data_IF_681348040960
#
_entry.id   IF_681348040960
#
_cell.length_a   1.000
_cell.length_b   1.000
_cell.length_c   1.000
_cell.angle_alpha   90.00
_cell.angle_beta   90.00
_cell.angle_gamma   90.00
#
_symmetry.space_group_name_H-M   'P 1'
#
loop_
_entity.id
_entity.type
_entity.pdbx_description
1 polymer ?
#
# COMPACT_ATOMS: atom_id res chain seq x y z
N UNK A 1 2.97 -35.66 5.08
CA UNK A 1 3.23 -34.54 6.32
C UNK A 1 3.36 -35.64 7.18
N UNK A 2 4.48 -35.32 7.84
CA UNK A 2 4.69 -35.59 9.58
C UNK A 2 3.56 -35.13 10.54
N UNK A 3 2.75 -35.97 11.71
CA UNK A 3 1.80 -35.49 12.22
C UNK A 3 1.96 -34.67 13.12
N UNK A 4 0.94 -33.58 13.52
CA UNK A 4 1.23 -32.60 14.54
C UNK A 4 2.29 -33.17 15.66
N UNK A 5 1.57 -34.13 16.35
CA UNK A 5 2.43 -34.47 17.44
C UNK A 5 3.62 -35.54 17.52
N UNK A 6 4.35 -35.51 16.02
CA UNK A 6 5.72 -35.86 15.90
C UNK A 6 6.43 -35.09 15.66
N UNK A 7 5.80 -33.42 15.65
CA UNK A 7 6.72 -32.06 15.24
C UNK A 7 7.53 -31.64 16.50
N UNK A 8 8.87 -30.58 16.43
CA UNK A 8 8.87 -30.00 17.59
C UNK A 8 7.85 -28.55 18.05
N UNK A 9 8.28 -28.46 18.95
CA UNK A 9 7.43 -26.93 18.98
C UNK A 9 7.69 -25.86 18.01
N UNK A 10 9.29 -26.07 17.47
CA UNK A 10 9.37 -24.33 16.52
C UNK A 10 8.75 -25.13 15.13
N UNK A 11 8.64 -26.65 14.72
CA UNK A 11 8.01 -27.31 13.26
C UNK A 11 6.61 -26.96 13.68
N UNK A 12 5.34 -27.03 14.62
CA UNK A 12 4.49 -26.60 14.85
C UNK A 12 4.40 -25.19 14.48
N UNK A 13 5.13 -24.20 15.36
CA UNK A 13 5.12 -22.87 15.09
C UNK A 13 5.20 -22.19 13.76
N UNK A 14 6.24 -23.56 13.27
CA UNK A 14 6.36 -22.32 11.20
C UNK A 14 5.11 -23.07 10.53
N UNK A 15 4.60 -24.34 10.84
CA UNK A 15 3.70 -24.53 9.95
C UNK A 15 2.36 -23.97 10.11
N UNK A 16 2.18 -23.42 11.21
CA UNK A 16 0.98 -22.50 11.48
C UNK A 16 0.92 -21.08 11.19
N UNK A 17 2.06 -20.53 11.20
CA UNK A 17 2.85 -19.32 10.65
C UNK A 17 2.77 -19.28 8.83
N UNK A 18 3.33 -20.74 8.72
CA UNK A 18 2.82 -20.35 6.95
C UNK A 18 1.62 -20.72 6.42
N UNK A 19 0.85 -21.03 7.07
CA UNK A 19 -0.72 -21.19 7.15
C UNK A 19 -1.64 -19.97 6.64
N UNK A 20 -0.66 -19.32 7.40
CA UNK A 20 -1.04 -17.83 7.96
C UNK A 20 -0.63 -17.27 6.77
N UNK A 21 0.50 -17.50 6.11
CA UNK A 21 1.16 -16.19 5.17
C UNK A 21 0.68 -16.81 3.68
N UNK A 22 0.08 -18.25 3.91
CA UNK A 22 -0.58 -18.86 2.60
C UNK A 22 -2.12 -18.33 2.57
N UNK A 23 -2.44 -17.12 3.28
CA UNK A 23 -3.71 -16.60 3.31
C UNK A 23 -5.13 -17.00 4.07
N UNK A 24 -4.32 -17.88 4.96
CA UNK A 24 -5.92 -18.48 5.88
C UNK A 24 -5.74 -17.13 7.22
N UNK A 25 -7.00 -16.97 7.44
CA UNK A 25 -7.29 -16.12 8.77
C UNK A 25 -7.23 -16.61 9.80
N UNK A 26 -6.72 -15.55 10.97
CA UNK A 26 -6.24 -15.99 11.95
C UNK A 26 -7.24 -16.70 12.80
N UNK A 27 -8.90 -16.68 12.50
CA UNK A 27 -9.96 -17.41 12.90
C UNK A 27 -9.85 -18.88 12.78
N UNK A 28 -9.26 -18.86 11.36
CA UNK A 28 -8.90 -20.60 10.85
C UNK A 28 -7.79 -20.97 11.33
N UNK A 29 -6.95 -20.56 11.46
CA UNK A 29 -5.90 -21.08 11.95
C UNK A 29 -5.93 -21.12 13.23
N UNK A 30 -6.66 -20.78 14.10
CA UNK A 30 -7.03 -20.46 15.95
C UNK A 30 -7.99 -21.58 15.76
N UNK A 31 -8.98 -22.07 15.16
CA UNK A 31 -9.66 -23.12 14.47
C UNK A 31 -8.79 -24.73 14.46
N UNK A 32 -8.16 -24.24 13.33
CA UNK A 32 -7.53 -25.69 13.15
C UNK A 32 -6.35 -26.20 14.83
N UNK A 33 -5.52 -24.91 15.27
CA UNK A 33 -5.22 -24.86 17.07
C UNK A 33 -6.03 -25.75 17.48
N UNK A 34 -7.10 -25.02 17.74
CA UNK A 34 -8.47 -26.08 18.57
C UNK A 34 -8.85 -26.99 18.70
N UNK A 35 -8.93 -27.69 17.62
CA UNK A 35 -8.88 -29.08 16.79
C UNK A 35 -8.23 -30.24 17.29
N UNK A 36 -6.76 -29.11 17.53
CA UNK A 36 -5.36 -30.58 17.72
C UNK A 36 -5.35 -30.60 19.22
N UNK A 37 -5.12 -31.34 19.67
CA UNK A 37 -4.31 -32.01 21.01
C UNK A 37 -3.87 -30.99 20.86
N UNK A 38 -2.70 -30.13 21.34
CA UNK A 38 -1.73 -29.10 21.25
C UNK A 38 -1.59 -28.83 22.76
N UNK A 39 -0.56 -29.37 23.74
CA UNK A 39 -0.42 -28.57 25.08
C UNK A 39 -0.98 -27.33 25.31
N UNK A 40 -0.94 -27.04 26.31
CA UNK A 40 -1.52 -25.39 26.71
C UNK A 40 -0.22 -24.28 26.52
N UNK A 41 1.06 -25.07 26.94
CA UNK A 41 2.67 -24.13 26.24
C UNK A 41 2.11 -24.18 24.97
N UNK A 42 2.40 -25.17 24.28
CA UNK A 42 2.65 -25.19 22.70
C UNK A 42 1.68 -23.96 22.26
N UNK A 43 -0.32 -23.93 22.68
CA UNK A 43 -1.08 -23.62 22.20
C UNK A 43 -0.57 -21.64 22.53
N UNK A 44 0.33 -21.30 23.29
CA UNK A 44 0.56 -20.23 24.13
C UNK A 44 1.63 -19.60 22.84
N UNK A 45 2.89 -20.43 22.64
CA UNK A 45 3.87 -20.36 22.07
C UNK A 45 3.44 -19.80 20.32
N UNK A 46 2.35 -20.91 19.74
CA UNK A 46 1.40 -20.44 18.46
C UNK A 46 1.45 -19.43 18.44
N UNK A 47 -0.17 -18.77 19.44
CA UNK A 47 -0.43 -17.54 19.46
C UNK A 47 0.02 -16.39 19.31
N UNK A 48 1.33 -16.25 20.34
CA UNK A 48 2.33 -15.05 20.43
C UNK A 48 3.12 -14.86 18.82
N UNK A 49 3.27 -16.50 18.58
CA UNK A 49 4.06 -16.63 17.36
C UNK A 49 3.53 -15.39 16.52
N UNK A 50 1.93 -15.68 16.32
CA UNK A 50 0.99 -15.44 15.24
C UNK A 50 0.87 -14.14 15.39
N UNK A 51 0.68 -13.41 16.57
CA UNK A 51 0.15 -12.35 17.22
C UNK A 51 1.49 -11.45 16.52
N UNK A 52 2.54 -11.96 16.89
CA UNK A 52 4.06 -11.24 16.72
C UNK A 52 3.95 -11.03 14.51
N UNK A 53 3.56 -11.90 13.81
CA UNK A 53 3.50 -12.02 12.74
C UNK A 53 2.80 -11.20 12.16
N UNK A 54 1.60 -11.30 12.81
CA UNK A 54 0.59 -9.84 12.48
C UNK A 54 0.62 -8.60 12.61
N UNK A 55 1.94 -8.41 14.32
CA UNK A 55 2.14 -6.85 14.02
C UNK A 55 2.99 -6.47 12.78
N UNK A 56 4.07 -7.52 12.23
CA UNK A 56 5.16 -7.63 11.47
C UNK A 56 4.45 -7.09 9.87
N UNK A 57 3.04 -8.00 9.62
CA UNK A 57 2.35 -8.00 8.38
C UNK A 57 1.84 -6.34 7.91
N UNK A 58 1.08 -6.30 9.39
CA UNK A 58 0.71 -4.58 9.76
C UNK A 58 1.56 -3.64 9.63
N UNK A 59 3.09 -3.60 9.97
CA UNK A 59 3.73 -2.63 9.54
C UNK A 59 4.47 -2.80 8.43
N UNK A 60 4.57 -3.60 7.89
CA UNK A 60 5.00 -4.22 6.44
C UNK A 60 4.02 -3.78 5.59
N UNK A 61 2.86 -3.60 5.65
CA UNK A 61 1.62 -3.12 5.07
C UNK A 61 1.21 -1.60 5.21
N UNK A 62 2.07 -0.86 6.38
CA UNK A 62 1.81 0.12 6.50
C UNK A 62 2.68 1.10 5.88
N UNK A 63 4.05 0.20 5.59
CA UNK A 63 5.20 0.60 4.76
C UNK A 63 4.98 0.92 3.49
N UNK A 64 4.47 0.05 2.65
CA UNK A 64 4.32 -0.60 1.67
C UNK A 64 3.16 0.68 0.56
N UNK A 65 2.04 1.14 1.97
CA UNK A 65 0.86 1.69 1.63
C UNK A 65 1.38 3.13 1.67
N UNK A 66 2.21 3.93 2.32
CA UNK A 66 3.48 4.90 2.45
C UNK A 66 4.08 5.20 1.52
N UNK A 67 4.81 3.88 0.79
CA UNK A 67 5.50 4.24 -0.64
C UNK A 67 4.65 4.20 -2.20
N UNK A 68 3.33 3.29 -1.90
CA UNK A 68 2.51 3.33 -2.95
C UNK A 68 1.90 4.83 -3.10
N UNK A 69 1.61 5.58 -1.77
CA UNK A 69 1.08 6.93 -1.92
C UNK A 69 1.80 7.80 -1.79
N UNK A 70 3.08 7.88 -2.52
CA UNK A 70 3.98 8.56 -2.38
C UNK A 70 4.92 8.42 -3.81
N UNK A 71 4.32 7.37 -4.46
CA UNK A 71 4.81 7.52 -5.67
C UNK A 71 3.76 7.82 -6.70
N UNK A 72 2.40 7.54 -6.04
CA UNK A 72 1.26 8.42 -7.16
C UNK A 72 0.95 9.79 -6.79
N UNK A 73 1.04 10.63 -5.93
CA UNK A 73 1.34 12.26 -5.35
C UNK A 73 2.43 12.19 -6.79
N UNK A 74 3.72 12.29 -6.75
CA UNK A 74 4.91 12.34 -7.87
C UNK A 74 4.71 12.10 -8.96
N UNK A 75 3.17 10.90 -9.47
CA UNK A 75 2.95 10.85 -10.73
C UNK A 75 1.90 12.02 -11.27
N UNK A 76 1.45 11.96 -10.27
CA UNK A 76 0.20 12.81 -10.69
C UNK A 76 0.58 14.67 -10.59
N UNK A 77 2.29 15.19 -9.95
CA UNK A 77 2.99 16.01 -10.03
C UNK A 77 3.53 15.86 -11.18
N UNK A 78 4.14 15.37 -11.76
CA UNK A 78 4.63 15.01 -12.93
C UNK A 78 3.37 15.34 -14.58
N UNK A 79 2.75 14.57 -13.74
CA UNK A 79 1.33 14.62 -14.87
C UNK A 79 1.09 16.12 -15.11
N UNK A 80 0.42 17.12 -14.16
CA UNK A 80 0.46 18.71 -14.05
C UNK A 80 1.22 19.41 -14.53
N UNK A 81 2.61 18.97 -14.05
CA UNK A 81 3.75 20.15 -14.83
C UNK A 81 3.55 19.47 -16.47
N UNK A 82 3.81 18.11 -17.08
CA UNK A 82 3.43 18.24 -18.57
C UNK A 82 2.37 18.87 -18.92
N UNK A 83 0.76 19.06 -18.59
CA UNK A 83 0.07 19.72 -19.28
C UNK A 83 -0.04 20.95 -18.97
N UNK A 84 1.02 21.66 -17.63
CA UNK A 84 1.18 22.79 -18.02
C UNK A 84 1.79 23.49 -19.13
N UNK A 85 3.05 22.56 -19.40
CA UNK A 85 3.85 23.09 -20.02
C UNK A 85 3.39 23.07 -21.83
N UNK A 86 2.72 21.85 -21.96
CA UNK A 86 1.76 21.65 -23.00
C UNK A 86 0.69 23.21 -23.18
N UNK A 87 0.13 23.53 -22.22
CA UNK A 87 -0.94 24.56 -22.06
C UNK A 87 0.14 26.17 -22.23
N UNK A 88 1.27 25.87 -21.84
CA UNK A 88 2.63 26.69 -22.40
C UNK A 88 2.79 27.49 -23.76
N UNK A 89 2.87 26.03 -24.18
CA UNK A 89 3.18 25.31 -25.88
C UNK A 89 2.08 25.46 -27.05
N UNK A 90 0.85 25.22 -26.56
CA UNK A 90 -0.62 26.00 -27.41
C UNK A 90 -0.66 27.44 -27.28
N UNK A 91 -0.50 28.28 -25.90
CA UNK A 91 -0.36 29.98 -25.48
C UNK A 91 0.93 30.23 -26.84
N UNK A 92 1.95 30.12 -26.69
CA UNK A 92 2.28 30.26 -27.71
C UNK A 92 2.55 29.96 -29.29
N UNK A 93 1.63 29.10 -29.59
CA UNK A 93 1.57 28.85 -30.85
C UNK A 93 -0.07 29.47 -31.56
N UNK A 94 -0.77 29.93 -30.48
CA UNK A 94 -1.68 30.42 -30.65
C UNK A 94 -1.33 31.97 -30.84
N UNK A 95 -1.19 32.36 -29.76
CA UNK A 95 -0.30 34.17 -29.90
C UNK A 95 0.40 34.07 -31.47
N UNK A 96 1.16 33.33 -32.09
CA UNK A 96 1.65 33.58 -33.09
C UNK A 96 0.52 33.42 -34.29
N UNK A 97 -0.83 32.74 -34.07
CA UNK A 97 -1.75 33.11 -35.33
C UNK A 97 -2.77 33.89 -34.49
N UNK A 98 -2.86 34.91 -33.37
CA UNK A 98 -3.89 36.01 -33.31
C UNK A 98 -5.04 35.31 -32.75
N UNK A 99 -5.27 34.27 -32.18
CA UNK A 99 -6.27 33.39 -32.50
C UNK A 99 -6.22 32.92 -30.43
N UNK A 100 -7.03 33.64 -29.45
CA UNK A 100 -7.03 33.14 -28.23
C UNK A 100 -7.89 31.96 -28.04
N UNK A 101 -7.15 30.96 -27.78
CA UNK A 101 -8.28 29.36 -27.52
C UNK A 101 -8.75 29.73 -25.97
N UNK A 102 -10.18 29.45 -26.13
CA UNK A 102 -10.88 29.09 -24.83
C UNK A 102 -10.62 28.25 -24.10
N UNK A 103 -10.25 26.95 -24.74
CA UNK A 103 -9.76 25.58 -24.59
C UNK A 103 -8.46 26.09 -24.15
N UNK A 104 -7.56 26.71 -23.85
CA UNK A 104 -6.20 27.34 -23.59
C UNK A 104 -6.41 27.34 -21.96
N UNK A 105 -7.52 28.20 -21.87
CA UNK A 105 -7.75 28.21 -20.11
C UNK A 105 -8.06 27.13 -19.51
N UNK A 106 -8.76 26.46 -20.08
CA UNK A 106 -8.90 24.81 -19.60
C UNK A 106 -8.06 23.68 -19.49
N UNK A 107 -7.21 23.49 -20.49
CA UNK A 107 -6.03 23.10 -20.33
C UNK A 107 -4.86 24.04 -19.00
N UNK A 108 -4.69 25.00 -18.89
CA UNK A 108 -4.19 25.97 -17.74
C UNK A 108 -4.71 25.21 -16.58
N UNK A 109 -6.50 25.43 -15.98
CA UNK A 109 -7.03 24.97 -15.18
C UNK A 109 -6.56 23.65 -14.59
N UNK A 110 -6.67 22.48 -15.33
CA UNK A 110 -7.06 21.03 -15.87
C UNK A 110 -5.19 21.17 -15.16
N UNK A 111 -3.94 21.58 -15.92
CA UNK A 111 -2.89 21.54 -14.92
C UNK A 111 -2.51 21.72 -13.45
N UNK A 112 -3.11 23.19 -13.17
CA UNK A 112 -2.94 23.57 -11.86
C UNK A 112 -3.78 22.60 -11.01
N UNK A 113 -5.10 22.45 -11.19
CA UNK A 113 -5.54 21.32 -10.34
C UNK A 113 -4.88 20.50 -10.27
N UNK A 114 -4.52 19.60 -11.07
CA UNK A 114 -2.99 18.57 -10.83
C UNK A 114 -2.08 18.90 -10.06
N UNK A 115 -1.25 20.07 -10.71
CA UNK A 115 -0.44 19.81 -9.27
C UNK A 115 -0.98 20.55 -7.93
N UNK A 116 -1.70 20.82 -8.24
CA UNK A 116 -2.31 21.25 -6.65
C UNK A 116 -2.91 19.71 -5.42
N UNK A 117 -3.36 18.85 -6.84
CA UNK A 117 -4.03 17.45 -6.23
C UNK A 117 -2.39 16.67 -5.99
N UNK A 118 -1.61 16.56 -6.37
CA UNK A 118 -0.26 15.71 -6.45
C UNK A 118 0.72 17.03 -5.08
N UNK A 119 0.76 17.50 -4.76
CA UNK A 119 1.02 18.37 -3.88
C UNK A 119 0.36 18.38 -2.60
N UNK A 120 -0.32 18.05 -2.39
CA UNK A 120 -1.56 17.85 -1.17
C UNK A 120 -1.63 16.48 -0.73
N UNK A 121 -1.32 15.09 -2.26
CA UNK A 121 -1.14 13.81 -1.85
C UNK A 121 0.66 13.68 -1.60
N UNK A 122 1.14 14.70 -1.67
CA UNK A 122 2.88 14.34 -0.78
C UNK A 122 2.70 14.88 0.42
N UNK A 123 2.11 15.93 0.38
CA UNK A 123 2.44 16.59 2.01
C UNK A 123 1.22 15.75 2.97
N UNK A 124 -0.16 15.33 3.05
CA UNK A 124 -0.46 14.37 3.55
C UNK A 124 0.37 12.73 3.11
N UNK A 125 0.88 12.15 2.40
CA UNK A 125 2.02 11.10 2.34
C UNK A 125 3.22 11.66 3.56
N UNK A 126 3.38 12.90 3.92
CA UNK A 126 4.50 13.48 4.77
C UNK A 126 4.17 13.58 6.28
N UNK A 127 3.02 14.65 6.31
CA UNK A 127 2.37 14.09 7.43
C UNK A 127 1.65 13.35 8.30
N UNK A 128 1.72 11.68 7.91
CA UNK A 128 1.18 10.58 8.46
C UNK A 128 3.00 9.40 8.33
N UNK A 129 4.03 10.70 8.12
CA UNK A 129 4.71 10.13 8.17
C UNK A 129 5.82 9.95 9.38
#
# INVERSE_FOLDING_TARGET
MKKVFEMTDEEIVNYYREKRLNGYSTREVLNSINSQLLSADQRKMVIESLAQLEKELKLQKAQEQKKTKRIRGLCELIAGVLVFLFGCLLYHNSAKANVVFLFNYVVWGAGILLVLGGVIELIVGFKKS
#
